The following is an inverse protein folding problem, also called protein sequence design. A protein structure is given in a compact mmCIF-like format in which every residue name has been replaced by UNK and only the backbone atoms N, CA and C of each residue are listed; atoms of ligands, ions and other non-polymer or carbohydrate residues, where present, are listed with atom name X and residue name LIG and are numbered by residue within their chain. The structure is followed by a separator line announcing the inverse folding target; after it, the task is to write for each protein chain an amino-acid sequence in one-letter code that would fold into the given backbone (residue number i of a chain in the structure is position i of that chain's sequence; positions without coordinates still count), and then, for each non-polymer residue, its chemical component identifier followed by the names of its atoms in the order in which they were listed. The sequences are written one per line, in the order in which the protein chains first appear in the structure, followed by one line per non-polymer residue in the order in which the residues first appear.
data_IF_759493655928
#
_entry.id   IF_759493655928
#
_cell.length_a   1.000
_cell.length_b   1.000
_cell.length_c   1.000
_cell.angle_alpha   90.00
_cell.angle_beta   90.00
_cell.angle_gamma   90.00
#
_symmetry.space_group_name_H-M   'P 1'
#
loop_
_entity.id
_entity.type
_entity.pdbx_description
1 polymer ?
#
# COMPACT_ATOMS: atom_id res chain seq x y z
N UNK A 1 -17.34 37.27 60.68
CA UNK A 1 -18.29 37.88 61.37
C UNK A 1 -18.69 39.07 60.82
N UNK A 2 -20.19 38.63 59.78
CA UNK A 2 -21.64 39.45 59.90
C UNK A 2 -21.72 40.66 59.59
N UNK A 3 -21.85 41.14 58.34
CA UNK A 3 -23.65 41.21 58.22
C UNK A 3 -23.71 42.83 58.40
N UNK A 4 -24.38 43.79 57.41
CA UNK A 4 -25.32 43.53 56.11
C UNK A 4 -25.38 44.68 55.51
N UNK A 5 -25.81 44.62 54.14
CA UNK A 5 -26.95 44.84 53.11
C UNK A 5 -27.37 45.93 53.40
N UNK A 6 -27.70 46.40 51.70
CA UNK A 6 -29.54 47.01 51.35
C UNK A 6 -30.02 46.37 50.41
N UNK A 7 -31.25 46.06 50.13
CA UNK A 7 -31.74 45.49 48.92
C UNK A 7 -32.98 46.16 48.82
N UNK A 8 -33.34 46.23 47.04
CA UNK A 8 -34.64 46.49 46.73
C UNK A 8 -34.19 45.86 45.02
N UNK A 9 -35.07 44.60 44.84
CA UNK A 9 -36.78 44.93 45.19
C UNK A 9 -37.74 45.08 43.92
N UNK A 10 -38.02 43.88 43.09
CA UNK A 10 -38.81 43.57 41.76
C UNK A 10 -38.57 42.65 40.82
N UNK A 11 -39.43 41.82 41.18
CA UNK A 11 -40.59 40.99 40.52
C UNK A 11 -40.36 40.67 39.16
N UNK A 12 -40.93 39.27 39.12
CA UNK A 12 -41.07 37.92 38.04
C UNK A 12 -42.13 38.25 37.45
N UNK A 13 -42.39 38.39 36.44
CA UNK A 13 -43.29 38.23 35.63
C UNK A 13 -42.47 36.89 34.29
N UNK A 14 -43.71 35.41 34.67
CA UNK A 14 -43.36 34.64 33.95
C UNK A 14 -43.78 34.88 32.14
N UNK A 15 -43.14 34.38 31.23
CA UNK A 15 -43.52 33.60 30.18
C UNK A 15 -42.53 32.82 29.86
N UNK A 16 -42.73 31.58 29.89
CA UNK A 16 -42.50 30.27 29.38
C UNK A 16 -42.64 30.39 27.92
N UNK A 17 -41.61 30.11 27.04
CA UNK A 17 -41.65 29.97 25.71
C UNK A 17 -41.35 28.63 26.03
N UNK A 18 -42.25 27.79 25.54
CA UNK A 18 -41.32 26.46 25.00
C UNK A 18 -40.62 26.78 24.27
N UNK A 19 -39.57 25.98 24.26
CA UNK A 19 -38.83 25.70 23.20
C UNK A 19 -38.74 24.49 23.11
N UNK A 20 -39.49 23.61 22.45
CA UNK A 20 -39.44 22.28 22.16
C UNK A 20 -38.03 22.04 21.25
N UNK A 21 -37.16 20.78 22.08
CA UNK A 21 -36.54 20.75 21.31
C UNK A 21 -36.62 20.09 19.43
N UNK A 22 -35.81 21.13 18.75
CA UNK A 22 -35.88 20.96 17.38
C UNK A 22 -35.24 19.76 17.31
N UNK A 23 -36.08 18.65 16.76
CA UNK A 23 -35.66 17.39 16.13
C UNK A 23 -35.43 17.84 14.56
N UNK A 24 -34.19 17.95 14.10
CA UNK A 24 -33.32 17.94 13.08
C UNK A 24 -32.29 16.49 12.91
N UNK A 25 -32.71 15.53 12.61
CA UNK A 25 -31.54 14.81 12.73
C UNK A 25 -30.55 15.39 11.68
N UNK A 26 -30.01 16.11 11.72
CA UNK A 26 -28.25 16.17 10.89
C UNK A 26 -27.43 15.18 11.35
N UNK A 27 -27.73 14.09 10.56
CA UNK A 27 -26.80 13.32 10.66
C UNK A 27 -25.54 13.11 10.65
N UNK A 28 -24.97 12.91 12.53
CA UNK A 28 -23.36 13.82 12.14
C UNK A 28 -22.34 13.12 11.39
N UNK A 29 -21.62 12.97 11.16
CA UNK A 29 -20.73 12.83 10.26
C UNK A 29 -19.55 12.51 10.84
N UNK A 30 -18.91 11.01 10.55
CA UNK A 30 -17.61 10.43 11.31
C UNK A 30 -16.21 11.08 11.27
N UNK A 31 -15.96 11.15 10.03
CA UNK A 31 -14.90 12.13 9.36
C UNK A 31 -15.40 13.23 8.44
N UNK A 32 -14.15 14.01 7.90
CA UNK A 32 -14.50 14.54 6.76
C UNK A 32 -13.59 13.85 6.08
N UNK A 33 -12.73 12.56 6.29
CA UNK A 33 -12.57 12.10 5.08
C UNK A 33 -12.18 10.69 5.61
N UNK A 34 -12.42 9.76 4.65
CA UNK A 34 -12.55 7.93 5.17
C UNK A 34 -11.32 7.17 4.32
N UNK A 35 -10.80 6.70 4.91
CA UNK A 35 -9.67 6.34 4.30
C UNK A 35 -9.53 5.06 4.06
N UNK A 36 -10.24 4.20 2.90
CA UNK A 36 -9.90 2.41 2.65
C UNK A 36 -8.63 1.90 2.09
N UNK A 37 -8.25 1.73 3.62
CA UNK A 37 -6.89 0.88 3.67
C UNK A 37 -5.49 1.37 4.71
N UNK A 38 -5.26 0.11 5.82
CA UNK A 38 -4.59 0.64 6.48
C UNK A 38 -2.43 0.23 6.11
N UNK A 39 -2.62 0.17 4.92
CA UNK A 39 -1.43 0.54 4.81
C UNK A 39 -0.31 1.25 4.30
N UNK A 40 1.21 1.08 4.13
CA UNK A 40 1.89 2.31 4.23
C UNK A 40 1.27 3.26 3.21
N UNK A 41 0.41 3.45 2.01
CA UNK A 41 -0.28 4.18 1.82
C UNK A 41 -1.21 5.29 2.60
N UNK A 42 -1.98 4.23 3.39
CA UNK A 42 -2.99 5.01 4.21
C UNK A 42 -2.58 5.47 5.07
N UNK A 43 -1.73 4.65 5.81
CA UNK A 43 -0.90 5.76 7.14
C UNK A 43 -0.48 7.15 6.53
N UNK A 44 0.57 6.87 5.75
CA UNK A 44 1.22 8.13 5.13
C UNK A 44 0.56 8.76 4.98
N UNK A 45 -0.94 8.57 4.37
CA UNK A 45 -1.94 9.90 4.16
C UNK A 45 -2.33 10.28 5.45
N UNK A 46 -2.59 9.36 6.44
CA UNK A 46 -3.44 9.36 7.76
C UNK A 46 -2.20 10.32 8.49
N UNK A 47 -0.95 10.74 8.16
CA UNK A 47 0.22 11.13 9.12
C UNK A 47 0.28 12.71 8.57
N UNK A 48 0.08 13.01 7.23
CA UNK A 48 -0.26 14.23 6.59
C UNK A 48 -1.96 14.93 7.13
N UNK A 49 -2.88 14.22 7.03
CA UNK A 49 -3.84 14.38 7.70
C UNK A 49 -3.99 14.76 9.29
N UNK A 50 -2.86 14.64 9.87
CA UNK A 50 -3.52 14.21 11.41
C UNK A 50 -2.08 15.86 11.77
N UNK A 51 -1.65 16.51 11.12
CA UNK A 51 -1.17 17.39 11.43
C UNK A 51 0.32 17.36 11.23
N UNK A 52 0.91 16.06 10.91
CA UNK A 52 2.53 16.23 10.57
C UNK A 52 2.85 17.09 8.86
N UNK A 53 3.60 17.96 9.16
CA UNK A 53 4.17 18.80 8.05
C UNK A 53 5.57 18.85 7.30
N UNK A 54 5.65 18.51 6.77
CA UNK A 54 7.50 18.32 5.75
C UNK A 54 7.68 19.82 5.25
N UNK A 55 8.87 20.14 5.90
CA UNK A 55 9.26 21.68 5.33
C UNK A 55 10.89 20.67 4.93
N UNK A 56 11.10 21.94 3.38
CA UNK A 56 12.36 21.61 3.21
C UNK A 56 13.01 22.42 4.31
N UNK A 57 14.17 21.35 4.65
CA UNK A 57 15.85 21.84 5.26
C UNK A 57 16.98 22.24 4.46
N UNK A 58 17.07 23.38 4.31
CA UNK A 58 18.18 23.23 3.62
C UNK A 58 19.90 23.52 4.44
N UNK A 59 19.10 23.65 6.06
CA UNK A 59 20.99 23.54 7.30
C UNK A 59 21.21 22.41 7.05
N UNK A 60 20.32 21.03 6.87
CA UNK A 60 20.75 19.77 6.35
C UNK A 60 21.56 19.31 5.19
N UNK A 61 22.04 20.58 4.32
CA UNK A 61 22.77 20.30 2.91
C UNK A 61 21.64 20.65 2.26
N UNK A 62 22.12 21.37 0.84
CA UNK A 62 21.54 22.07 -0.12
C UNK A 62 21.17 20.69 -1.13
N UNK A 63 19.78 20.94 -1.51
CA UNK A 63 19.33 19.41 -2.49
C UNK A 63 20.00 19.38 -3.69
N UNK A 64 20.93 17.89 -4.03
CA UNK A 64 21.35 17.66 -5.06
C UNK A 64 21.48 18.39 -6.68
N UNK A 65 20.27 18.94 -7.08
CA UNK A 65 19.69 19.55 -7.93
C UNK A 65 19.63 20.86 -7.78
N UNK A 66 20.71 21.82 -8.22
CA UNK A 66 20.45 23.44 -7.75
C UNK A 66 19.00 24.00 -8.30
N UNK A 67 18.37 23.79 -9.24
CA UNK A 67 17.15 24.11 -9.68
C UNK A 67 16.21 23.95 -8.23
N UNK A 68 15.61 22.61 -8.31
CA UNK A 68 14.71 22.11 -6.79
C UNK A 68 15.72 22.86 -5.84
N UNK A 69 16.60 23.20 -5.72
CA UNK A 69 17.03 23.69 -4.39
C UNK A 69 16.30 24.95 -4.38
N UNK A 70 16.89 25.62 -5.48
CA UNK A 70 16.38 27.12 -5.27
C UNK A 70 15.12 27.47 -5.20
N UNK A 71 14.47 26.60 -6.02
CA UNK A 71 12.51 26.57 -6.03
C UNK A 71 11.94 25.99 -4.13
N UNK A 72 13.12 25.47 -3.86
CA UNK A 72 12.52 24.99 -2.61
C UNK A 72 13.01 26.05 -1.46
N UNK A 73 13.92 26.61 -1.52
CA UNK A 73 14.37 27.66 -0.76
C UNK A 73 13.15 29.49 -1.07
N UNK A 74 13.21 29.48 -2.49
CA UNK A 74 12.32 30.45 -2.51
C UNK A 74 10.68 30.60 -1.39
N UNK A 75 10.25 29.42 -1.09
CA UNK A 75 8.94 29.13 -0.11
C UNK A 75 9.82 28.31 1.08
N UNK A 76 11.14 28.27 1.46
CA UNK A 76 11.25 27.52 2.88
C UNK A 76 10.40 27.85 4.25
N UNK A 77 9.90 28.99 4.33
CA UNK A 77 8.91 29.19 5.29
C UNK A 77 7.23 28.17 5.41
N UNK A 78 7.37 27.87 4.23
CA UNK A 78 5.87 27.18 3.65
C UNK A 78 6.42 25.21 3.86
N UNK A 79 5.03 24.54 4.17
CA UNK A 79 5.38 23.61 4.23
C UNK A 79 5.60 22.91 2.85
N UNK A 80 5.59 21.80 2.34
CA UNK A 80 5.39 21.10 1.25
C UNK A 80 4.17 20.41 0.59
N UNK A 81 3.12 21.12 1.94
CA UNK A 81 1.89 20.68 1.45
C UNK A 81 0.98 21.79 0.90
N UNK A 82 2.32 23.02 1.43
CA UNK A 82 1.23 24.06 0.93
C UNK A 82 1.62 24.90 -0.65
N UNK A 83 3.32 24.21 -0.72
CA UNK A 83 3.67 25.09 -2.35
C UNK A 83 3.46 25.11 -3.40
N UNK A 84 3.71 25.61 -3.95
CA UNK A 84 3.10 25.66 -5.58
C UNK A 84 4.48 24.76 -6.64
N UNK A 85 3.65 23.52 -6.97
CA UNK A 85 5.03 22.38 -7.90
C UNK A 85 4.59 22.77 -9.30
N UNK A 86 4.30 23.54 -9.90
CA UNK A 86 4.03 23.27 -11.40
C UNK A 86 5.13 23.44 -11.85
N UNK A 87 5.98 23.69 -11.32
CA UNK A 87 7.64 23.62 -12.16
C UNK A 87 7.64 22.54 -12.07
N UNK A 88 7.44 21.64 -11.72
CA UNK A 88 7.98 20.01 -11.36
C UNK A 88 8.39 19.54 -12.86
N UNK A 89 7.12 19.47 -13.84
CA UNK A 89 7.03 19.08 -14.99
C UNK A 89 7.81 19.46 -15.93
N UNK A 90 8.76 20.53 -15.51
CA UNK A 90 9.40 21.42 -17.06
C UNK A 90 11.13 20.90 -16.23
N UNK A 91 11.31 20.71 -15.38
CA UNK A 91 12.43 20.52 -14.62
C UNK A 91 12.74 19.46 -13.97
N UNK A 92 12.11 18.09 -14.30
CA UNK A 92 12.51 16.47 -13.94
C UNK A 92 12.15 15.83 -14.59
N UNK A 93 13.42 16.15 -15.35
CA UNK A 93 13.90 14.80 -16.80
C UNK A 93 13.87 13.39 -16.26
N UNK A 94 13.05 12.65 -15.23
CA UNK A 94 13.27 11.98 -14.97
C UNK A 94 12.69 10.16 -15.16
N UNK A 95 12.87 10.49 -16.82
CA UNK A 95 12.30 9.35 -17.20
C UNK A 95 12.39 8.03 -16.76
N UNK A 96 12.81 7.33 -15.73
CA UNK A 96 13.67 6.32 -16.07
C UNK A 96 13.02 5.40 -14.56
N UNK A 97 12.73 6.06 -13.54
CA UNK A 97 12.12 5.86 -12.20
C UNK A 97 10.63 5.30 -12.49
N UNK A 98 9.88 5.60 -13.52
CA UNK A 98 8.07 4.65 -13.48
C UNK A 98 7.40 5.88 -12.19
N UNK A 99 7.82 6.57 -11.24
CA UNK A 99 7.28 7.38 -10.44
C UNK A 99 6.44 8.70 -10.84
N UNK A 100 5.84 9.07 -10.63
CA UNK A 100 5.58 10.83 -10.39
C UNK A 100 6.11 11.85 -10.05
N UNK A 101 6.16 13.32 -10.78
CA UNK A 101 7.22 13.90 -10.58
C UNK A 101 7.37 14.50 -8.85
N UNK A 102 6.08 14.50 -8.03
CA UNK A 102 6.03 15.19 -6.98
C UNK A 102 6.44 13.64 -6.22
N UNK A 103 6.38 11.96 -6.61
CA UNK A 103 6.58 11.38 -5.60
C UNK A 103 8.37 11.11 -5.69
N UNK A 104 8.57 11.72 -7.22
CA UNK A 104 9.89 11.41 -7.08
C UNK A 104 10.65 12.40 -5.97
N UNK A 105 10.07 13.85 -6.45
CA UNK A 105 10.76 15.02 -5.40
C UNK A 105 10.90 14.54 -4.28
N UNK A 106 9.68 14.08 -3.23
CA UNK A 106 9.52 13.69 -2.58
C UNK A 106 10.47 12.37 -1.98
N UNK A 107 10.66 11.79 -2.94
CA UNK A 107 11.49 10.66 -2.75
C UNK A 107 13.54 11.07 -2.35
N UNK A 108 13.79 12.19 -3.87
CA UNK A 108 15.09 12.89 -3.90
C UNK A 108 15.34 13.65 -2.19
N UNK A 109 14.33 14.15 -1.48
CA UNK A 109 14.32 14.85 -0.37
C UNK A 109 14.39 13.89 0.92
N UNK A 110 13.45 12.92 0.59
CA UNK A 110 14.21 11.98 2.08
C UNK A 110 15.21 11.28 1.77
N UNK A 111 15.53 10.46 0.70
CA UNK A 111 17.03 9.86 0.22
C UNK A 111 17.99 10.39 -1.02
N UNK A 112 18.06 11.65 -0.37
CA UNK A 112 18.97 12.16 -1.36
C UNK A 112 20.31 11.49 -1.72
N UNK A 113 20.61 11.50 -3.48
CA UNK A 113 21.34 10.58 -3.86
C UNK A 113 21.50 9.04 -3.82
N UNK A 114 20.02 8.93 -3.09
CA UNK A 114 19.53 7.28 -3.64
C UNK A 114 20.13 6.36 -4.72
N UNK A 115 20.24 7.08 -5.77
CA UNK A 115 20.69 6.33 -7.29
C UNK A 115 22.24 6.61 -7.18
N UNK A 116 22.90 7.38 -6.88
CA UNK A 116 24.24 6.69 -6.88
C UNK A 116 24.51 6.17 -5.48
N UNK A 117 24.24 5.20 -4.65
CA UNK A 117 24.27 4.59 -3.80
C UNK A 117 24.61 5.26 -2.03
N UNK A 118 25.26 6.56 -2.43
CA UNK A 118 25.03 7.01 -1.59
C UNK A 118 24.08 7.84 -0.66
N UNK A 119 23.61 6.59 0.48
CA UNK A 119 22.60 7.48 1.12
C UNK A 119 22.60 9.14 1.88
N UNK A 120 22.14 10.45 1.46
CA UNK A 120 22.40 11.37 2.11
C UNK A 120 21.53 11.63 3.53
N UNK A 121 21.62 12.14 4.33
CA UNK A 121 21.01 12.62 5.13
C UNK A 121 19.64 13.60 4.91
N UNK A 122 18.44 13.17 5.20
CA UNK A 122 17.34 13.43 4.70
C UNK A 122 17.01 15.20 4.50
N UNK A 123 16.52 15.63 3.54
CA UNK A 123 16.37 17.34 3.87
C UNK A 123 14.99 17.91 4.03
N UNK A 124 14.28 16.85 4.86
CA UNK A 124 13.10 17.59 5.55
C UNK A 124 13.31 17.42 6.94
N UNK A 125 12.64 18.62 7.42
CA UNK A 125 12.28 18.66 8.70
C UNK A 125 10.47 18.57 8.81
N UNK A 126 10.44 17.76 9.57
CA UNK A 126 8.89 17.65 10.18
C UNK A 126 8.50 18.49 11.29
N UNK A 127 7.28 19.41 11.72
CA UNK A 127 6.55 20.03 12.23
C UNK A 127 5.43 19.31 12.84
N UNK A 128 4.82 19.29 13.83
CA UNK A 128 3.73 19.15 14.16
C UNK A 128 2.64 19.86 14.49
N UNK A 129 1.59 20.24 13.94
CA UNK A 129 0.57 21.03 14.09
C UNK A 129 -0.91 20.53 13.93
N UNK A 130 -1.19 20.19 15.15
CA UNK A 130 -2.89 19.74 15.27
C UNK A 130 -3.78 20.66 14.96
N UNK A 131 -3.39 21.84 14.85
CA UNK A 131 -4.64 23.03 14.54
C UNK A 131 -4.72 22.48 13.04
N UNK A 132 -3.47 21.86 11.51
CA UNK A 132 -4.03 21.73 10.71
C UNK A 132 -4.41 20.11 10.33
N UNK A 133 -4.77 19.58 11.27
CA UNK A 133 -5.36 18.27 11.42
C UNK A 133 -6.51 18.35 10.23
N UNK A 134 -7.05 17.31 9.50
CA UNK A 134 -8.69 17.20 8.85
C UNK A 134 -9.04 15.95 9.99
N UNK A 135 -10.01 15.81 9.72
CA UNK A 135 -11.17 14.81 11.32
C UNK A 135 -11.06 13.70 9.54
N UNK A 136 -10.29 12.61 9.92
CA UNK A 136 -10.08 11.67 9.20
C UNK A 136 -10.35 9.80 10.08
N UNK A 137 -10.76 9.07 8.86
CA UNK A 137 -10.40 7.38 9.87
C UNK A 137 -9.80 6.95 8.73
N UNK A 138 -9.13 5.55 9.21
CA UNK A 138 -8.50 4.89 8.34
C UNK A 138 -9.30 3.79 8.60
N UNK A 139 -9.77 2.85 7.91
CA UNK A 139 -10.80 1.44 7.82
C UNK A 139 -9.72 0.33 6.86
N UNK A 140 -10.33 -1.00 7.36
CA UNK A 140 -9.44 -1.84 7.06
C UNK A 140 -9.87 -3.50 7.83
N UNK A 141 -9.94 -4.50 7.12
CA UNK A 141 -10.32 -5.33 7.51
C UNK A 141 -9.09 -6.35 8.18
N UNK A 142 -8.04 -5.65 7.82
CA UNK A 142 -6.66 -6.21 8.70
C UNK A 142 -5.84 -5.35 9.49
N UNK A 143 -5.55 -6.45 10.51
CA UNK A 143 -4.43 -5.76 11.31
C UNK A 143 -3.67 -4.29 10.75
N UNK A 144 -2.86 -3.47 11.13
CA UNK A 144 -2.51 -2.57 10.85
C UNK A 144 -1.11 -3.17 10.05
N UNK A 145 -0.84 -2.61 8.76
CA UNK A 145 0.19 -3.11 7.74
C UNK A 145 -0.26 -3.50 6.08
N UNK A 146 -1.98 -3.58 6.21
CA UNK A 146 -2.65 -3.77 4.78
C UNK A 146 -1.87 -5.27 4.29
N UNK A 147 -1.32 -5.03 2.86
CA UNK A 147 -1.17 -6.59 2.46
C UNK A 147 0.28 -6.63 2.76
N UNK A 148 0.67 -6.19 3.61
CA UNK A 148 2.37 -7.23 4.35
C UNK A 148 1.94 -8.23 5.39
N UNK A 149 0.76 -8.16 5.96
CA UNK A 149 -0.11 -9.11 6.35
C UNK A 149 -0.32 -10.64 6.03
N UNK A 150 -0.08 -10.40 4.77
CA UNK A 150 -0.48 -11.44 3.91
C UNK A 150 0.65 -12.42 3.35
N UNK A 151 2.16 -11.55 3.46
CA UNK A 151 3.31 -11.87 3.14
C UNK A 151 3.70 -13.26 4.28
N UNK A 152 4.37 -14.01 3.86
CA UNK A 152 5.03 -15.26 4.43
C UNK A 152 6.13 -14.43 5.72
N UNK A 153 6.33 -15.21 6.25
CA UNK A 153 7.08 -14.49 7.53
C UNK A 153 8.43 -14.67 7.22
N UNK A 154 9.21 -15.43 6.36
CA UNK A 154 10.32 -15.79 6.26
C UNK A 154 10.90 -14.94 4.62
N UNK A 155 10.51 -13.89 3.73
CA UNK A 155 10.43 -13.10 2.53
C UNK A 155 10.59 -11.64 3.74
N UNK A 156 11.88 -11.59 3.25
CA UNK A 156 12.74 -10.04 3.11
C UNK A 156 11.52 -9.37 2.29
N UNK A 157 11.92 -8.17 2.59
CA UNK A 157 11.45 -6.63 1.71
C UNK A 157 12.45 -7.03 0.54
N UNK A 158 11.99 -6.44 -0.81
CA UNK A 158 12.99 -6.11 -1.75
C UNK A 158 13.54 -4.57 -1.72
N UNK A 159 13.19 -4.27 -1.38
CA UNK A 159 13.88 -2.48 -0.44
C UNK A 159 14.52 -2.78 0.17
N UNK A 160 15.43 -1.87 0.25
CA UNK A 160 16.51 -1.64 1.81
C UNK A 160 15.56 -0.89 3.13
N UNK A 161 15.67 -0.88 4.32
CA UNK A 161 14.63 -0.67 5.14
C UNK A 161 14.68 0.80 5.04
N UNK A 162 16.02 1.95 5.09
CA UNK A 162 15.16 3.72 4.64
C UNK A 162 14.47 3.57 3.31
N UNK A 163 14.25 2.97 2.01
CA UNK A 163 13.37 3.21 1.15
C UNK A 163 11.54 2.64 2.03
N UNK A 164 11.44 2.00 2.72
CA UNK A 164 10.69 1.48 3.68
C UNK A 164 10.04 2.61 4.52
N UNK A 165 10.92 4.00 5.08
CA UNK A 165 10.00 5.18 5.64
C UNK A 165 8.69 5.58 5.26
N UNK A 166 8.17 5.88 6.85
CA UNK A 166 6.52 6.61 6.78
C UNK A 166 7.04 7.99 6.93
N UNK A 167 6.45 8.59 6.72
CA UNK A 167 6.56 10.37 6.92
C UNK A 167 6.76 10.57 8.98
N UNK A 168 7.88 11.19 8.75
CA UNK A 168 7.95 11.95 10.18
C UNK A 168 8.54 10.46 11.82
N UNK A 169 8.82 9.23 11.25
CA UNK A 169 9.16 8.37 11.56
C UNK A 169 9.69 7.51 11.51
N UNK A 170 11.18 7.48 10.97
CA UNK A 170 11.87 6.71 10.27
C UNK A 170 11.95 5.24 10.68
N UNK A 171 12.33 4.19 9.85
CA UNK A 171 12.96 2.87 10.07
C UNK A 171 14.11 3.07 10.96
N UNK A 172 14.81 4.00 10.19
CA UNK A 172 16.04 4.38 11.18
C UNK A 172 16.13 4.58 12.73
N UNK A 173 15.46 5.62 13.50
CA UNK A 173 14.93 5.79 14.55
C UNK A 173 13.97 4.80 15.25
N UNK A 174 13.67 3.64 14.26
CA UNK A 174 12.70 2.70 15.39
C UNK A 174 13.64 1.10 15.74
N UNK A 175 14.55 1.17 14.58
CA UNK A 175 15.22 0.00 14.76
C UNK A 175 16.69 0.18 15.28
N UNK A 176 17.29 1.17 15.88
CA UNK A 176 18.64 1.87 16.47
C UNK A 176 18.85 1.84 15.17
N UNK A 177 20.22 2.22 15.01
CA UNK A 177 21.09 3.06 13.97
C UNK A 177 22.30 2.03 13.42
N UNK A 178 22.12 0.45 13.79
CA UNK A 178 22.99 -0.53 13.67
C UNK A 178 22.34 -1.20 12.63
N UNK A 179 21.37 -0.94 11.64
CA UNK A 179 20.62 -1.55 10.60
C UNK A 179 19.86 -1.34 9.25
N UNK A 180 20.30 0.14 9.06
CA UNK A 180 19.99 0.54 7.72
C UNK A 180 19.90 0.26 6.16
N UNK A 181 21.14 -0.19 6.06
CA UNK A 181 20.67 -0.87 4.63
C UNK A 181 20.81 -1.99 4.84
N UNK A 182 20.05 -2.48 5.65
CA UNK A 182 19.68 -3.97 5.17
C UNK A 182 18.03 -4.00 4.68
N UNK A 183 17.89 -4.70 3.75
CA UNK A 183 16.62 -5.57 3.83
C UNK A 183 15.72 -6.05 4.76
N UNK A 184 14.25 -5.65 5.24
CA UNK A 184 14.11 -5.98 6.56
C UNK A 184 13.16 -7.03 6.36
N UNK A 185 13.10 -8.35 7.43
CA UNK A 185 12.22 -8.83 7.14
C UNK A 185 10.69 -8.67 6.91
N UNK A 186 9.83 -9.53 6.63
CA UNK A 186 8.29 -9.18 6.59
C UNK A 186 7.72 -9.10 8.20
N UNK A 187 7.81 -9.78 9.44
CA UNK A 187 7.59 -9.27 10.69
C UNK A 187 7.95 -8.08 11.26
N UNK A 188 9.21 -7.96 10.80
CA UNK A 188 9.99 -6.65 11.23
C UNK A 188 9.32 -5.56 11.05
N UNK A 189 8.71 -5.75 9.56
CA UNK A 189 8.78 -4.68 8.87
C UNK A 189 6.93 -4.29 9.58
N UNK A 190 6.31 -4.85 10.02
CA UNK A 190 4.53 -5.19 9.75
C UNK A 190 4.77 -4.34 11.63
N UNK A 191 5.90 -5.12 12.41
CA UNK A 191 5.87 -4.23 13.63
C UNK A 191 6.20 -3.05 13.05
N UNK A 192 7.18 -2.72 13.15
CA UNK A 192 7.26 -0.99 12.67
C UNK A 192 5.90 -0.47 12.30
N UNK A 193 5.33 -0.80 11.19
CA UNK A 193 3.75 -0.18 10.89
C UNK A 193 2.75 -0.03 12.26
N UNK A 194 3.41 -1.21 13.08
CA UNK A 194 1.67 -1.20 13.75
C UNK A 194 2.32 -0.30 15.25
N UNK A 195 3.70 0.08 15.27
CA UNK A 195 4.26 1.05 16.16
C UNK A 195 4.72 2.12 15.64
N UNK A 196 4.67 2.60 14.01
CA UNK A 196 4.19 3.72 13.70
C UNK A 196 3.12 4.22 14.13
N UNK A 197 1.77 3.93 13.79
CA UNK A 197 0.69 3.86 14.25
C UNK A 197 0.26 3.97 15.54
N UNK A 198 0.48 3.49 16.26
CA UNK A 198 0.53 3.72 17.87
C UNK A 198 1.33 5.02 17.99
N UNK A 199 2.68 5.50 17.45
CA UNK A 199 2.88 6.88 17.75
C UNK A 199 2.21 7.67 17.08
N UNK A 200 1.87 7.58 15.72
CA UNK A 200 1.49 8.70 14.91
C UNK A 200 0.36 9.17 15.25
N UNK A 201 -1.32 8.04 15.76
CA UNK A 201 -2.05 8.52 15.54
C UNK A 201 -2.71 7.88 17.28
N UNK A 202 -2.03 8.01 18.18
CA UNK A 202 -2.42 7.12 19.00
C UNK A 202 -3.95 6.62 19.60
N UNK A 203 -4.10 5.35 18.33
CA UNK A 203 -5.55 4.44 17.96
C UNK A 203 -6.16 4.99 17.89
N UNK A 204 -6.69 6.17 18.13
CA UNK A 204 -7.81 6.68 18.04
C UNK A 204 -8.09 7.12 16.53
N UNK A 205 -7.27 7.32 15.36
CA UNK A 205 -8.42 7.19 14.11
C UNK A 205 -8.49 6.17 12.92
N UNK A 206 -7.81 4.67 13.80
CA UNK A 206 -8.00 3.46 12.92
C UNK A 206 -8.54 2.65 13.23
N UNK A 207 -9.48 1.72 12.63
CA UNK A 207 -10.65 0.97 12.94
C UNK A 207 -10.10 -0.14 11.88
N UNK A 208 -9.86 -1.18 12.80
CA UNK A 208 -9.12 -2.49 12.03
C UNK A 208 -10.21 -3.28 11.97
N UNK A 209 -10.35 -4.32 11.80
CA UNK A 209 -11.09 -5.35 11.69
C UNK A 209 -12.75 -5.17 10.31
N UNK A 210 -12.84 -3.92 9.97
CA UNK A 210 -13.31 -3.14 9.29
C UNK A 210 -13.70 -3.56 7.93
N UNK A 211 -14.56 -5.12 7.51
CA UNK A 211 -14.52 -5.32 6.06
C UNK A 211 -15.54 -4.11 5.23
N UNK A 212 -15.33 -3.08 4.80
CA UNK A 212 -16.26 -2.31 3.58
C UNK A 212 -16.76 -3.39 2.44
N UNK A 213 -17.89 -3.28 2.40
CA UNK A 213 -18.77 -3.75 1.59
C UNK A 213 -19.63 -3.08 0.38
N UNK A 214 -19.71 -1.84 0.70
CA UNK A 214 -20.04 -0.70 -0.07
C UNK A 214 -19.83 0.36 0.71
N UNK A 215 -19.66 1.58 -0.71
CA UNK A 215 -19.42 2.77 -0.72
C UNK A 215 -20.38 3.23 -1.79
N UNK A 216 -21.00 4.64 -1.05
CA UNK A 216 -22.07 5.04 -2.02
C UNK A 216 -21.68 6.60 -1.82
N UNK A 217 -22.59 7.49 -3.23
CA UNK A 217 -23.72 8.69 -2.63
C UNK A 217 -24.10 8.82 -1.75
N UNK A 218 -24.53 9.41 -0.74
CA UNK A 218 -25.91 9.53 -0.10
C UNK A 218 -26.98 10.56 -0.75
N UNK A 219 -27.90 9.80 -1.05
CA UNK A 219 -29.07 9.93 -2.31
C UNK A 219 -30.59 10.58 -0.96
N UNK A 220 -30.09 11.20 0.49
CA UNK A 220 -31.24 12.28 0.91
C UNK A 220 -30.51 13.37 0.89
N UNK A 221 -31.70 14.40 0.64
CA UNK A 221 -31.70 15.51 0.58
C UNK A 221 -30.89 16.44 1.52
N UNK A 222 -31.00 16.08 2.76
CA UNK A 222 -30.10 16.56 3.92
C UNK A 222 -28.74 16.50 3.99
N UNK A 223 -28.43 15.25 2.92
CA UNK A 223 -26.77 14.91 2.94
C UNK A 223 -26.37 14.62 1.46
N UNK A 224 -26.64 14.92 0.60
CA UNK A 224 -26.39 15.65 -0.51
C UNK A 224 -25.26 15.95 -0.85
N UNK A 225 -24.09 15.19 -1.67
CA UNK A 225 -22.83 15.06 -1.78
C UNK A 225 -22.09 14.05 -0.56
N UNK A 226 -22.24 13.90 0.43
CA UNK A 226 -21.63 12.97 1.68
C UNK A 226 -22.09 11.48 0.61
N UNK A 227 -20.63 10.55 1.13
CA UNK A 227 -20.28 9.34 1.54
C UNK A 227 -21.18 8.59 2.06
N UNK A 228 -21.20 7.52 2.26
CA UNK A 228 -22.06 6.88 2.76
C UNK A 228 -20.75 5.23 2.75
N UNK A 229 -20.17 5.08 3.59
CA UNK A 229 -19.30 3.50 3.87
C UNK A 229 -19.90 2.53 4.76
N UNK A 230 -20.55 1.41 4.68
CA UNK A 230 -20.86 0.14 4.75
C UNK A 230 -19.86 -0.81 4.78
N UNK A 231 -20.01 -1.31 5.96
CA UNK A 231 -18.98 -2.97 5.94
C UNK A 231 -19.59 -3.88 7.23
N UNK A 232 -18.89 -4.43 7.77
CA UNK A 232 -19.30 -5.41 8.74
C UNK A 232 -18.11 -5.65 9.73
N UNK A 233 -17.88 -5.32 11.04
CA UNK A 233 -16.74 -6.13 11.98
C UNK A 233 -17.56 -6.74 13.03
N UNK A 234 -16.89 -7.79 13.14
CA UNK A 234 -17.16 -8.93 14.32
C UNK A 234 -18.33 -9.09 14.17
N UNK A 235 -18.85 -9.33 12.69
CA UNK A 235 -20.29 -10.17 12.28
C UNK A 235 -21.50 -8.57 12.28
N UNK A 236 -21.12 -7.64 12.91
CA UNK A 236 -22.15 -6.49 13.12
C UNK A 236 -22.21 -5.59 11.95
N UNK A 237 -23.23 -5.13 11.21
CA UNK A 237 -22.87 -4.05 10.43
C UNK A 237 -22.74 -3.11 11.18
N UNK A 238 -21.95 -2.28 10.30
CA UNK A 238 -21.08 -0.92 10.65
C UNK A 238 -21.24 0.10 9.31
N UNK A 239 -21.65 1.52 9.24
CA UNK A 239 -22.02 2.74 8.15
C UNK A 239 -21.35 3.84 9.14
N UNK A 240 -20.35 4.60 8.09
CA UNK A 240 -19.99 5.93 8.71
C UNK A 240 -20.55 6.66 7.60
N UNK A 241 -20.43 7.96 7.98
CA UNK A 241 -20.05 9.22 6.73
C UNK A 241 -19.46 9.74 6.94
N UNK A 242 -18.82 10.51 5.82
CA UNK A 242 -17.81 11.17 5.15
C UNK A 242 -17.73 12.39 4.18
N UNK A 243 -17.02 13.70 4.14
CA UNK A 243 -17.77 14.40 2.89
C UNK A 243 -16.63 13.67 1.79
N UNK A 244 -15.58 13.00 1.84
CA UNK A 244 -14.39 12.67 0.45
C UNK A 244 -13.98 11.13 0.85
N UNK A 245 -13.62 10.20 0.20
CA UNK A 245 -13.07 8.92 0.24
C UNK A 245 -11.82 8.83 -0.27
N UNK A 246 -10.75 8.19 0.23
CA UNK A 246 -9.83 7.97 -0.47
C UNK A 246 -9.42 6.34 -0.28
N UNK A 247 -9.56 5.41 -1.63
CA UNK A 247 -8.72 4.37 -1.75
C UNK A 247 -7.22 4.09 -1.53
N UNK A 248 -7.27 3.46 -0.15
CA UNK A 248 -5.57 3.11 -0.28
C UNK A 248 -5.51 1.35 -0.11
N UNK A 249 -6.58 0.40 -0.73
CA UNK A 249 -6.89 -0.67 -0.48
C UNK A 249 -5.32 -1.38 -1.25
N UNK A 250 -4.63 -0.55 -2.23
CA UNK A 250 -3.78 -1.07 -3.14
C UNK A 250 -4.07 -2.66 -3.83
N UNK A 251 -3.48 -3.85 -4.15
CA UNK A 251 -3.29 -4.88 -4.88
C UNK A 251 -3.85 -5.62 -4.01
N UNK A 252 -5.49 -5.93 -3.81
CA UNK A 252 -5.96 -6.73 -2.96
C UNK A 252 -6.39 -7.89 -3.02
N UNK A 253 -6.37 -9.12 -4.45
CA UNK A 253 -6.91 -9.62 -4.82
C UNK A 253 -5.84 -10.65 -5.53
N UNK A 254 -5.32 -12.26 -5.50
CA UNK A 254 -4.20 -12.53 -6.54
C UNK A 254 -5.06 -12.79 -7.63
N UNK A 255 -4.18 -12.55 -8.79
CA UNK A 255 -4.71 -12.75 -10.37
C UNK A 255 -4.78 -14.26 -10.54
N UNK A 256 -5.54 -14.50 -10.74
CA UNK A 256 -6.67 -15.80 -11.74
C UNK A 256 -5.48 -16.42 -13.23
N UNK A 257 -4.98 -17.15 -13.34
CA UNK A 257 -4.88 -17.76 -15.01
C UNK A 257 -6.10 -17.47 -15.60
N UNK A 258 -7.60 -17.86 -14.77
CA UNK A 258 -8.85 -17.76 -15.81
C UNK A 258 -9.34 -19.55 -16.55
N UNK A 259 -8.59 -20.15 -16.02
CA UNK A 259 -8.50 -21.27 -16.47
C UNK A 259 -9.31 -22.77 -16.51
N UNK A 260 -10.04 -23.48 -16.49
CA UNK A 260 -10.81 -24.45 -16.00
C UNK A 260 -9.78 -25.31 -15.27
N UNK A 261 -10.70 -25.47 -14.05
CA UNK A 261 -10.38 -26.00 -13.00
C UNK A 261 -9.16 -25.13 -12.05
N UNK A 262 -9.02 -24.21 -12.52
CA UNK A 262 -8.29 -23.46 -11.07
C UNK A 262 -8.82 -23.24 -9.75
N UNK A 263 -9.92 -23.29 -9.79
CA UNK A 263 -11.32 -22.58 -8.35
C UNK A 263 -11.57 -24.06 -7.47
N UNK A 264 -11.77 -25.04 -8.19
CA UNK A 264 -12.15 -26.35 -8.23
C UNK A 264 -11.22 -27.20 -7.40
N UNK A 265 -10.04 -26.92 -7.94
CA UNK A 265 -8.57 -28.24 -7.38
C UNK A 265 -8.01 -27.24 -6.27
N UNK A 266 -8.15 -28.35 -4.59
CA UNK A 266 -7.50 -27.91 -3.38
C UNK A 266 -6.32 -27.97 -3.59
N UNK A 267 -5.46 -28.21 -4.37
CA UNK A 267 -3.75 -28.12 -4.38
C UNK A 267 -3.80 -27.41 -5.57
N UNK A 268 -4.45 -26.20 -5.50
CA UNK A 268 -3.79 -24.43 -6.12
C UNK A 268 -4.13 -23.80 -4.92
N UNK A 269 -2.72 -22.74 -5.38
CA UNK A 269 -2.59 -21.72 -4.32
C UNK A 269 -1.82 -20.82 -5.14
N UNK A 270 -2.05 -19.35 -4.61
CA UNK A 270 -1.45 -18.12 -5.81
C UNK A 270 -0.54 -17.22 -5.16
N UNK A 271 -0.05 -17.85 -3.96
CA UNK A 271 1.32 -17.31 -3.08
C UNK A 271 2.10 -17.88 -2.25
N UNK A 272 3.19 -17.51 -1.27
CA UNK A 272 4.43 -18.44 -1.08
C UNK A 272 3.64 -18.92 -0.03
N UNK A 273 3.11 -18.10 0.99
CA UNK A 273 1.87 -18.05 2.68
C UNK A 273 1.87 -19.65 2.20
N UNK A 274 0.67 -19.72 1.29
CA UNK A 274 -0.79 -21.06 1.22
C UNK A 274 0.07 -22.17 0.71
N UNK A 275 0.94 -21.41 -0.14
CA UNK A 275 1.92 -22.70 -0.68
C UNK A 275 2.87 -23.61 0.49
N UNK A 276 3.75 -22.69 1.55
CA UNK A 276 3.92 -23.46 2.85
C UNK A 276 2.99 -24.28 3.24
N UNK A 277 2.03 -23.73 3.38
CA UNK A 277 1.00 -24.18 4.57
C UNK A 277 0.58 -25.26 3.81
N UNK A 278 0.10 -25.13 2.50
CA UNK A 278 -0.65 -26.70 1.73
C UNK A 278 0.75 -27.69 1.95
N UNK A 279 1.71 -27.37 1.55
CA UNK A 279 2.83 -28.32 1.45
C UNK A 279 3.46 -28.87 3.28
N UNK A 280 3.04 -28.13 4.03
CA UNK A 280 2.70 -28.42 5.73
C UNK A 280 1.46 -29.54 5.83
N UNK A 281 0.76 -29.63 4.73
CA UNK A 281 -0.76 -31.04 5.33
C UNK A 281 -0.29 -32.13 4.67
N UNK A 282 -0.58 -33.03 5.94
CA UNK A 282 -0.47 -34.54 5.84
C UNK A 282 -1.26 -35.03 4.69
N UNK A 283 -1.97 -34.62 4.20
CA UNK A 283 -2.71 -34.57 2.93
C UNK A 283 -2.18 -34.74 1.59
N UNK A 284 -0.70 -33.81 1.46
CA UNK A 284 -0.15 -33.58 0.53
C UNK A 284 1.16 -34.55 0.35
N UNK A 285 1.22 -35.27 1.33
CA UNK A 285 2.68 -36.03 1.59
C UNK A 285 2.41 -37.48 0.67
N UNK A 286 0.67 -37.53 0.41
CA UNK A 286 0.30 -38.77 -0.59
C UNK A 286 0.97 -38.18 -2.08
N UNK A 287 1.21 -37.03 -2.46
CA UNK A 287 1.77 -36.95 -3.59
C UNK A 287 3.22 -35.96 -3.49
N UNK A 288 4.13 -36.90 -2.63
CA UNK A 288 5.42 -36.41 -2.17
C UNK A 288 6.40 -36.75 -3.39
N UNK A 289 5.72 -38.06 -4.18
CA UNK A 289 6.77 -38.18 -5.93
C UNK A 289 6.54 -37.00 -6.68
N UNK A 290 5.70 -36.03 -6.42
CA UNK A 290 4.65 -35.44 -7.78
C UNK A 290 5.39 -33.88 -7.46
N UNK A 291 6.02 -33.24 -8.81
CA UNK A 291 6.60 -32.03 -8.61
C UNK A 291 6.04 -30.68 -8.34
N UNK A 292 5.95 -29.78 -7.28
CA UNK A 292 5.77 -28.46 -7.19
C UNK A 292 5.70 -27.41 -8.35
N UNK A 293 4.50 -26.88 -8.86
CA UNK A 293 4.57 -26.73 -9.90
C UNK A 293 4.17 -24.61 -10.02
N UNK A 294 5.42 -23.93 -10.41
CA UNK A 294 5.42 -22.56 -9.97
C UNK A 294 5.03 -22.05 -11.21
N UNK A 295 4.06 -20.91 -11.81
CA UNK A 295 3.71 -20.37 -12.66
C UNK A 295 3.90 -18.91 -12.60
N UNK A 296 4.73 -18.27 -13.13
CA UNK A 296 5.24 -16.53 -13.54
C UNK A 296 6.53 -17.00 -13.53
N UNK A 297 7.31 -15.36 -13.49
CA UNK A 297 8.58 -15.05 -13.60
C UNK A 297 9.39 -13.90 -12.90
N UNK A 298 8.17 -13.13 -11.99
CA UNK A 298 8.36 -12.26 -11.36
C UNK A 298 9.00 -12.93 -9.50
N UNK A 299 9.24 -11.76 -8.33
CA UNK A 299 9.88 -11.97 -7.07
C UNK A 299 8.82 -13.00 -6.73
N UNK A 300 7.82 -13.00 -7.04
CA UNK A 300 6.88 -13.99 -6.08
C UNK A 300 6.91 -15.57 -6.28
N UNK A 301 7.11 -15.69 -7.67
CA UNK A 301 7.86 -17.12 -8.24
C UNK A 301 8.77 -17.30 -7.77
N UNK A 302 9.82 -16.45 -7.66
CA UNK A 302 11.44 -17.04 -7.52
C UNK A 302 11.49 -17.36 -6.36
N UNK A 303 10.75 -16.21 -5.14
CA UNK A 303 10.44 -16.97 -3.88
C UNK A 303 10.11 -18.14 -3.44
N UNK A 304 8.69 -18.26 -4.16
CA UNK A 304 7.83 -20.05 -4.00
C UNK A 304 8.93 -21.25 -4.63
N UNK A 305 9.87 -20.43 -5.86
CA UNK A 305 10.97 -21.96 -7.01
C UNK A 305 12.30 -21.80 -5.52
N UNK A 306 12.60 -20.67 -4.98
CA UNK A 306 13.75 -20.86 -4.13
C UNK A 306 13.33 -21.37 -2.65
N UNK A 307 11.67 -21.43 -2.02
CA UNK A 307 11.25 -22.01 -0.77
C UNK A 307 11.31 -23.67 -1.28
N UNK A 308 10.91 -24.25 -2.68
CA UNK A 308 11.12 -25.30 -2.89
C UNK A 308 12.41 -26.28 -2.83
N UNK A 309 13.73 -25.49 -3.75
CA UNK A 309 14.86 -26.28 -3.32
C UNK A 309 15.85 -25.72 -2.26
N UNK A 310 15.25 -25.03 -1.42
CA UNK A 310 15.76 -25.04 0.24
C UNK A 310 15.32 -26.29 0.67
N UNK A 311 13.77 -26.77 0.48
CA UNK A 311 13.30 -27.66 1.30
C UNK A 311 13.52 -28.86 0.18
N UNK A 312 14.33 -28.81 -1.02
CA UNK A 312 14.69 -30.16 -1.35
C UNK A 312 13.46 -30.64 -2.13
N UNK A 313 12.47 -30.19 -2.63
CA UNK A 313 11.15 -30.46 -3.18
C UNK A 313 11.70 -30.23 -5.19
N UNK A 314 11.08 -31.16 -5.40
CA UNK A 314 11.42 -31.01 -7.01
C UNK A 314 10.34 -30.01 -7.67
N UNK A 315 10.51 -28.95 -8.00
CA UNK A 315 10.04 -28.10 -8.87
C UNK A 315 10.30 -27.98 -10.58
N UNK A 316 8.85 -27.71 -10.94
CA UNK A 316 8.82 -27.50 -12.55
C UNK A 316 8.39 -25.78 -12.54
N UNK A 317 9.17 -25.21 -12.95
CA UNK A 317 8.94 -24.03 -13.32
C UNK A 317 8.36 -23.26 -14.38
N UNK A 318 7.15 -23.15 -15.08
CA UNK A 318 6.38 -22.67 -16.17
C UNK A 318 6.52 -21.43 -16.36
N UNK A 319 6.95 -21.07 -17.30
CA UNK A 319 7.74 -19.22 -17.19
C UNK A 319 6.29 -19.14 -18.91
N UNK A 320 5.73 -18.15 -19.06
CA UNK A 320 5.45 -17.55 -20.25
C UNK A 320 6.17 -16.97 -21.36
N UNK A 321 6.94 -16.27 -20.78
CA UNK A 321 8.36 -15.55 -21.72
C UNK A 321 9.27 -16.59 -22.31
N UNK A 322 9.96 -16.48 -23.31
CA UNK A 322 10.78 -16.74 -23.67
C UNK A 322 12.42 -16.88 -22.98
N UNK A 323 13.45 -17.38 -23.23
CA UNK A 323 14.83 -17.04 -22.77
C UNK A 323 15.32 -15.41 -22.91
N UNK A 324 14.96 -15.16 -24.46
CA UNK A 324 15.33 -13.73 -24.40
C UNK A 324 14.44 -12.50 -24.17
N UNK A 325 13.36 -13.41 -24.24
CA UNK A 325 12.33 -11.73 -23.37
C UNK A 325 12.84 -11.68 -21.67
N UNK A 326 13.00 -12.96 -20.77
CA UNK A 326 13.82 -13.09 -19.64
C UNK A 326 14.45 -11.88 -19.15
N UNK A 327 15.73 -11.61 -19.95
CA UNK A 327 16.17 -10.49 -19.96
C UNK A 327 15.92 -9.22 -19.48
N UNK A 328 14.39 -9.22 -20.13
CA UNK A 328 13.62 -7.60 -19.59
C UNK A 328 12.64 -7.73 -18.56
N UNK A 329 13.32 -8.89 -17.67
CA UNK A 329 12.19 -9.07 -16.19
C UNK A 329 12.45 -8.01 -15.19
N UNK A 330 11.72 -8.26 -14.31
CA UNK A 330 12.35 -7.54 -13.08
C UNK A 330 13.60 -8.01 -12.63
N UNK A 331 13.69 -9.36 -12.55
CA UNK A 331 14.76 -10.04 -11.58
C UNK A 331 16.05 -9.89 -12.39
N UNK A 332 16.02 -9.56 -14.09
CA UNK A 332 17.42 -9.62 -14.50
C UNK A 332 17.89 -8.45 -14.10
N UNK A 333 16.84 -6.77 -13.50
CA UNK A 333 17.90 -5.72 -12.96
C UNK A 333 18.27 -5.34 -11.50
N UNK A 334 18.15 -7.00 -10.94
CA UNK A 334 18.19 -6.70 -9.13
C UNK A 334 19.86 -6.86 -9.43
N UNK A 335 20.60 -6.08 -8.43
CA UNK A 335 21.69 -6.25 -8.52
C UNK A 335 22.28 -7.85 -7.51
N UNK A 336 23.56 -8.16 -8.22
CA UNK A 336 23.04 -9.56 -7.73
C UNK A 336 24.13 -9.74 -6.17
N UNK A 337 24.97 -8.70 -5.89
CA UNK A 337 25.26 -8.61 -4.51
C UNK A 337 24.40 -8.09 -3.69
N UNK A 338 23.24 -7.25 -3.62
CA UNK A 338 21.98 -6.85 -2.61
C UNK A 338 21.13 -8.19 -3.11
N UNK A 339 20.87 -8.61 -3.89
CA UNK A 339 19.94 -10.09 -4.20
C UNK A 339 20.60 -11.42 -4.34
N UNK A 340 21.20 -11.85 -3.77
CA UNK A 340 22.09 -13.01 -4.06
C UNK A 340 20.85 -13.93 -4.68
N UNK A 341 20.07 -14.24 -3.51
CA UNK A 341 19.04 -15.39 -4.05
C UNK A 341 18.08 -15.51 -5.15
N UNK A 342 17.35 -14.15 -6.04
CA UNK A 342 17.20 -13.75 -6.36
C UNK A 342 18.16 -14.05 -7.98
N UNK A 343 18.97 -13.30 -7.93
CA UNK A 343 20.39 -12.92 -8.89
C UNK A 343 20.26 -15.10 -9.55
N UNK A 344 20.38 -16.05 -8.26
CA UNK A 344 20.54 -17.54 -8.27
C UNK A 344 19.47 -17.93 -9.23
N UNK A 345 17.88 -17.94 -9.02
CA UNK A 345 16.92 -17.86 -9.17
C UNK A 345 17.15 -17.24 -10.87
N UNK A 346 17.48 -16.38 -11.05
CA UNK A 346 17.54 -15.87 -12.13
C UNK A 346 18.21 -16.72 -13.41
N UNK A 347 19.17 -17.27 -12.62
CA UNK A 347 20.52 -17.83 -13.39
C UNK A 347 19.49 -19.28 -13.52
N UNK A 348 19.00 -19.47 -13.12
CA UNK A 348 18.41 -21.26 -13.28
C UNK A 348 17.45 -20.69 -14.18
N UNK A 349 16.45 -19.65 -14.25
CA UNK A 349 15.50 -19.33 -15.06
C UNK A 349 15.98 -19.17 -16.85
N UNK A 350 17.11 -18.34 -16.34
CA UNK A 350 18.20 -18.18 -17.93
C UNK A 350 19.13 -19.75 -18.59
N UNK A 351 19.40 -20.34 -17.86
CA UNK A 351 19.95 -21.88 -18.32
C UNK A 351 21.71 -21.15 -17.78
N UNK A 352 21.64 -20.53 -16.74
CA UNK A 352 23.46 -20.35 -16.62
C UNK A 352 23.96 -21.24 -15.12
N UNK A 353 22.85 -21.84 -15.30
CA UNK A 353 23.62 -22.67 -13.79
C UNK A 353 21.67 -23.53 -13.46
N UNK A 354 22.55 -24.84 -13.02
CA UNK A 354 21.90 -26.22 -13.30
C UNK A 354 21.40 -25.89 -11.35
N UNK A 355 20.34 -26.85 -11.09
CA UNK A 355 19.80 -27.41 -9.77
C UNK A 355 19.45 -28.73 -10.04
N UNK A 356 19.99 -29.79 -9.19
CA UNK A 356 19.28 -31.15 -9.17
C UNK A 356 17.01 -30.89 -8.97
N UNK A 357 17.14 -30.07 -8.15
CA UNK A 357 15.87 -29.24 -7.30
C UNK A 357 14.70 -29.44 -8.85
N UNK A 358 15.15 -28.72 -10.04
CA UNK A 358 15.16 -27.44 -10.76
C UNK A 358 15.30 -28.13 -12.21
N UNK A 359 13.59 -27.92 -12.91
CA UNK A 359 13.35 -27.80 -14.27
C UNK A 359 12.80 -26.85 -14.33
N UNK A 360 12.59 -26.17 -15.81
CA UNK A 360 12.07 -25.23 -16.13
C UNK A 360 11.24 -25.73 -17.44
N UNK A 361 10.28 -25.00 -17.79
CA UNK A 361 9.57 -24.51 -19.37
C UNK A 361 9.29 -23.72 -19.73
N UNK A 362 10.09 -22.84 -20.80
CA UNK A 362 9.76 -21.51 -21.14
C UNK A 362 8.78 -21.38 -21.98
N UNK A 363 8.35 -20.01 -22.54
CA UNK A 363 7.07 -20.14 -23.34
C UNK A 363 5.82 -21.25 -23.28
N UNK A 364 5.80 -21.24 -22.27
CA UNK A 364 4.44 -21.96 -21.57
C UNK A 364 3.28 -21.24 -20.86
N UNK A 365 2.51 -21.98 -20.94
CA UNK A 365 1.24 -21.87 -20.60
C UNK A 365 0.37 -22.78 -20.21
N UNK A 366 -0.10 -22.46 -18.57
CA UNK A 366 -1.17 -23.32 -18.16
C UNK A 366 -2.63 -23.20 -18.94
N UNK A 367 -2.90 -24.55 -19.52
CA UNK A 367 -4.44 -23.88 -20.48
C UNK A 367 -5.49 -25.09 -19.35
N UNK A 368 -5.26 -25.95 -19.28
CA UNK A 368 -6.71 -26.30 -17.58
C UNK A 368 -5.88 -26.99 -16.74
N UNK A 369 -6.55 -27.50 -15.72
CA UNK A 369 -6.63 -28.25 -14.61
C UNK A 369 -7.46 -29.53 -14.72
N UNK A 370 -7.27 -30.93 -14.01
CA UNK A 370 -7.88 -31.65 -13.76
C UNK A 370 -7.61 -32.66 -12.77
N UNK A 371 -8.52 -32.68 -11.44
CA UNK A 371 -7.82 -33.58 -10.20
C UNK A 371 -6.21 -33.89 -10.23
N UNK A 372 -5.83 -33.14 -10.34
CA UNK A 372 -4.02 -33.30 -9.71
C UNK A 372 -3.61 -33.40 -10.98
N UNK A 373 -3.69 -33.11 -11.98
CA UNK A 373 -3.23 -33.07 -12.96
C UNK A 373 -2.96 -31.74 -14.17
N UNK A 374 -1.89 -31.12 -14.55
CA UNK A 374 -2.09 -30.17 -14.54
C UNK A 374 -1.48 -30.11 -16.49
N UNK A 375 -2.42 -29.46 -17.93
CA UNK A 375 -2.22 -29.49 -18.82
C UNK A 375 -1.53 -27.88 -19.47
N UNK A 376 0.41 -28.32 -20.10
CA UNK A 376 0.91 -27.46 -20.36
C UNK A 376 1.24 -26.94 -21.86
N UNK A 377 1.18 -26.17 -22.29
CA UNK A 377 1.51 -26.17 -23.53
C UNK A 377 2.66 -25.33 -23.24
N UNK A 378 3.38 -25.64 -24.49
CA UNK A 378 4.97 -25.13 -24.71
C UNK A 378 5.06 -25.26 -26.16
N UNK A 379 6.49 -25.08 -26.44
CA UNK A 379 7.14 -24.89 -27.93
C UNK A 379 7.45 -26.27 -28.59
N UNK A 380 7.06 -27.08 -27.74
CA UNK A 380 7.40 -28.70 -27.60
C UNK A 380 6.12 -29.32 -28.22
N UNK A 381 5.25 -28.66 -27.40
CA UNK A 381 4.07 -29.49 -28.23
C UNK A 381 2.96 -28.77 -26.23
N UNK A 382 1.90 -29.78 -25.93
CA UNK A 382 1.02 -29.76 -25.42
C UNK A 382 1.30 -31.41 -24.54
N UNK A 383 1.87 -31.49 -23.09
CA UNK A 383 1.84 -32.23 -22.70
C UNK A 383 1.12 -32.28 -20.91
N UNK A 384 0.82 -33.13 -20.40
CA UNK A 384 0.12 -33.27 -18.95
C UNK A 384 1.31 -33.75 -17.76
N UNK A 385 1.20 -33.11 -16.65
CA UNK A 385 2.08 -33.29 -15.44
C UNK A 385 1.23 -33.61 -14.44
N UNK A 386 1.38 -34.63 -13.56
CA UNK A 386 0.79 -35.10 -12.00
C UNK A 386 1.32 -33.50 -10.95
N UNK A 387 0.98 -32.82 -10.15
CA UNK A 387 1.59 -31.91 -9.52
C UNK A 387 1.16 -32.29 -8.12
N UNK A 388 1.99 -31.96 -7.20
CA UNK A 388 2.06 -31.47 -5.88
C UNK A 388 1.13 -30.99 -5.07
N UNK A 389 1.15 -29.56 -5.83
CA UNK A 389 0.87 -28.14 -5.47
C UNK A 389 1.08 -27.53 -6.11
N UNK A 390 -0.09 -26.83 -7.16
CA UNK A 390 0.32 -25.79 -8.14
C UNK A 390 0.34 -24.28 -7.76
N UNK A 391 1.36 -23.76 -7.86
CA UNK A 391 1.65 -22.02 -7.23
C UNK A 391 1.75 -21.23 -7.94
N UNK A 392 0.21 -20.53 -8.23
CA UNK A 392 0.45 -19.34 -9.30
C UNK A 392 0.64 -18.15 -8.78
N UNK A 393 2.03 -17.60 -9.45
CA UNK A 393 2.52 -16.55 -9.31
C UNK A 393 2.20 -15.54 -10.20
N UNK A 394 1.17 -15.35 -10.70
CA UNK A 394 0.77 -13.97 -12.20
C UNK A 394 0.42 -13.04 -11.30
N UNK A 395 0.97 -12.64 -10.08
CA UNK A 395 0.90 -10.97 -9.73
C UNK A 395 -0.75 -10.94 -9.06
N UNK A 396 -1.07 -9.64 -8.57
CA UNK A 396 -2.16 -9.51 -7.89
C UNK A 396 -3.01 -8.26 -9.08
N UNK A 397 -4.32 -7.98 -8.45
CA UNK A 397 -5.13 -7.02 -9.02
C UNK A 397 -5.70 -6.35 -8.06
N UNK A 398 -6.38 -5.05 -7.99
CA UNK A 398 -7.54 -4.44 -7.65
C UNK A 398 -8.77 -4.43 -7.60
N UNK A 399 -9.52 -5.09 -6.45
CA UNK A 399 -11.05 -5.68 -6.43
C UNK A 399 -11.52 -3.84 -5.93
N UNK A 400 -12.32 -3.14 -6.59
CA UNK A 400 -13.07 -2.27 -6.33
C UNK A 400 -14.52 -2.59 -6.00
N UNK A 401 -14.89 -4.28 -6.04
CA UNK A 401 -16.49 -3.98 -5.63
C UNK A 401 -17.09 -3.34 -4.66
N UNK A 402 -16.40 -3.30 -3.96
CA UNK A 402 -17.35 -1.98 -3.12
C UNK A 402 -18.15 -0.93 -3.66
N UNK A 403 -17.45 -0.07 -4.46
CA UNK A 403 -17.73 0.85 -5.18
C UNK A 403 -18.95 0.42 -6.03
N UNK A 404 -20.52 0.98 -5.54
CA UNK A 404 -21.81 0.92 -6.05
C UNK A 404 -20.98 1.45 -8.20
N UNK A 405 -20.65 2.22 -8.16
CA UNK A 405 -20.81 2.69 -9.48
C UNK A 405 -19.24 3.00 -10.12
N UNK A 406 -19.00 3.06 -11.19
CA UNK A 406 -18.18 2.81 -11.84
C UNK A 406 -17.26 3.79 -11.65
N UNK A 407 -16.49 3.91 -11.16
CA UNK A 407 -15.37 5.40 -11.56
C UNK A 407 -13.91 5.51 -11.97
N UNK A 408 -13.47 6.15 -12.84
CA UNK A 408 -12.48 6.25 -13.55
C UNK A 408 -11.35 7.11 -12.92
N UNK A 409 -10.02 6.99 -13.17
CA UNK A 409 -9.38 7.54 -12.24
C UNK A 409 -7.96 8.46 -13.32
N UNK A 410 -7.81 9.54 -13.03
CA UNK A 410 -6.52 10.15 -13.71
C UNK A 410 -5.57 10.34 -12.71
N UNK A 411 -4.64 9.92 -12.69
CA UNK A 411 -3.58 9.47 -11.48
C UNK A 411 -3.83 9.38 -9.99
N UNK A 412 -3.92 10.41 -9.18
CA UNK A 412 -4.64 9.92 -7.69
C UNK A 412 -6.22 10.46 -7.43
N UNK A 413 -6.70 11.10 -8.43
CA UNK A 413 -8.06 11.62 -8.91
C UNK A 413 -9.12 11.04 -9.25
N UNK A 414 -9.95 10.89 -9.00
CA UNK A 414 -11.34 10.38 -9.73
C UNK A 414 -11.75 11.52 -10.66
N UNK A 415 -12.53 10.76 -11.89
CA UNK A 415 -12.62 11.86 -13.19
C UNK A 415 -14.31 12.52 -12.71
N UNK A 416 -14.84 11.26 -12.30
CA UNK A 416 -16.32 11.66 -12.39
C UNK A 416 -16.94 12.39 -10.87
N UNK A 417 -15.98 11.94 -9.59
CA UNK A 417 -15.88 12.91 -8.50
C UNK A 417 -14.65 13.17 -7.79
N UNK A 418 -15.04 14.53 -7.48
CA UNK A 418 -14.00 15.43 -7.21
C UNK A 418 -13.55 15.07 -5.15
N UNK A 419 -14.58 14.53 -5.25
CA UNK A 419 -14.39 14.11 -3.75
C UNK A 419 -13.72 12.52 -3.11
N UNK A 420 -13.61 11.63 -4.28
CA UNK A 420 -12.88 10.33 -4.46
C UNK A 420 -11.40 10.20 -4.80
N UNK A 421 -10.84 9.82 -4.52
CA UNK A 421 -9.25 9.28 -4.37
C UNK A 421 -9.45 7.97 -4.68
N UNK A 422 -7.51 7.85 -5.02
CA UNK A 422 -6.94 6.55 -5.08
C UNK A 422 -5.30 7.19 -4.35
N UNK A 423 -4.86 6.06 -3.94
CA UNK A 423 -3.22 6.20 -3.48
C UNK A 423 -2.53 4.66 -3.14
N UNK A 424 -1.42 4.83 -3.65
CA UNK A 424 -0.52 3.33 -3.48
C UNK A 424 -0.80 2.90 -4.42
N UNK A 425 -0.28 1.24 -4.30
CA UNK A 425 -0.38 -0.08 -5.06
C UNK A 425 -1.53 0.26 -6.40
N UNK A 426 -2.45 0.96 -5.70
CA UNK A 426 -3.76 1.13 -6.55
C UNK A 426 -3.87 1.77 -7.67
N UNK A 427 -2.48 2.95 -7.52
CA UNK A 427 -2.97 4.24 -8.09
C UNK A 427 -1.36 3.56 -8.80
N UNK A 428 -1.16 2.68 -8.75
CA UNK A 428 0.07 2.17 -9.64
C UNK A 428 1.53 2.95 -8.53
N UNK A 429 1.62 3.12 -7.45
CA UNK A 429 2.73 3.10 -6.86
C UNK A 429 3.92 1.65 -5.89
N UNK A 430 4.16 1.23 -6.54
CA UNK A 430 4.36 0.57 -5.81
C UNK A 430 5.75 -0.02 -4.91
N UNK A 431 6.30 0.90 -5.02
CA UNK A 431 7.27 0.98 -3.66
C UNK A 431 6.92 2.20 -2.39
N UNK A 432 7.32 1.85 -1.48
CA UNK A 432 7.10 2.57 -0.41
C UNK A 432 7.36 4.40 -0.28
N UNK A 433 8.65 3.97 -0.71
CA UNK A 433 9.35 5.34 -0.98
C UNK A 433 8.42 6.22 -2.03
N UNK A 434 8.29 5.96 -2.80
CA UNK A 434 7.19 6.88 -3.98
C UNK A 434 6.11 6.63 -3.54
N UNK A 435 5.20 5.63 -2.85
CA UNK A 435 3.67 6.18 -2.49
C UNK A 435 3.50 7.34 -1.38
N UNK A 436 4.49 7.53 -0.72
CA UNK A 436 4.21 8.32 -0.02
C UNK A 436 4.02 9.92 -0.17
N UNK A 437 5.04 10.11 -1.29
CA UNK A 437 4.69 11.51 -2.14
C UNK A 437 3.30 11.29 -2.83
N UNK A 438 3.05 10.34 -3.17
CA UNK A 438 1.71 9.94 -4.10
C UNK A 438 0.73 10.37 -2.98
N UNK A 439 0.95 9.69 -1.54
CA UNK A 439 -0.13 10.13 -0.15
C UNK A 439 -0.28 12.11 -0.01
N UNK A 440 0.96 12.66 -0.20
CA UNK A 440 1.67 13.81 0.06
C UNK A 440 0.46 14.90 -0.96
N UNK A 441 0.64 14.17 -1.89
CA UNK A 441 0.30 15.01 -3.24
C UNK A 441 -2.01 14.88 -2.82
N UNK A 442 -1.95 13.89 -2.29
CA UNK A 442 -3.77 14.07 -1.89
C UNK A 442 -4.00 14.67 -0.89
N UNK A 443 -2.66 14.84 0.29
CA UNK A 443 -2.48 15.85 1.17
C UNK A 443 -2.92 17.02 1.17
N UNK A 444 -2.16 17.36 0.00
CA UNK A 444 -1.84 18.47 -0.45
C UNK A 444 -3.77 19.32 -0.44
N UNK A 445 -3.97 18.55 -1.62
CA UNK A 445 -5.96 18.74 -1.91
C UNK A 445 -6.60 18.68 -0.95
N UNK A 446 -6.65 17.70 0.18
CA UNK A 446 -7.55 17.80 1.06
C UNK A 446 -7.54 18.62 2.16
N UNK A 447 -5.91 18.71 2.37
CA UNK A 447 -5.83 20.15 3.43
C UNK A 447 -5.57 21.48 2.81
N UNK A 448 -6.07 21.92 1.63
CA UNK A 448 -6.06 23.15 0.96
C UNK A 448 -7.83 23.82 1.59
N UNK A 449 -7.29 24.86 2.36
CA UNK A 449 -8.47 25.64 2.94
C UNK A 449 -9.00 26.22 1.29
N UNK A 450 -10.26 26.36 0.84
CA UNK A 450 -10.98 27.06 0.02
C UNK A 450 -10.74 28.51 0.64
N UNK A 451 -9.84 29.24 -0.12
CA UNK A 451 -9.98 30.88 0.19
C UNK A 451 -11.20 31.22 -0.41
N UNK A 452 -11.82 31.42 0.81
CA UNK A 452 -13.03 32.25 0.85
C UNK A 452 -12.76 33.24 0.21
N UNK A 453 -13.08 33.75 -1.37
CA UNK A 453 -12.66 34.88 -1.39
C UNK A 453 -13.56 36.32 -1.69
#
# INVERSE_FOLDING_TARGET
MRNERLSCGREASSLMCYDSPSTSPVSKLDAEVIVIGNGPAGLSLSAFLSGWLPFYSPTDGPHPNGLVHEKLIEHGEESLLDQDFSWLDNSINMMNSGARPLSLLYDTLVHPNAETGTLGRSKLCWIYDHKRAVSHLVVAQTPIGGSWNNYDDNVVSVSVGSFLDLPAFLVADWCGENNLDNRLPAPLYRKYLSDYARRVYKDENIICGLKVTCIEKCSSSCMDGFWEVRGTKNGEPVILRCKKVVLACGRNQDRLLGIEGEQEDDHVVHNLRDLKRLLALPATAKFSKNKVIVVGDGVSAADSVLHCLTSRIPVLHVIRRSDKQLRFTQLSRLNSSLYPEYSRIFKLMVGHCEDYYYTKVTCATVESLNKGTVCIKSRQGIFIENFRVLCICVGKESDLSMLTDKYTFQDYYCNEDSSLFRIGSLAGDHFVRYLVGGAMDVARYLMRKIKVR
#
